data_IF_203527373619
#
_entry.id   IF_203527373619
#
_cell.length_a   1.000
_cell.length_b   1.000
_cell.length_c   1.000
_cell.angle_alpha   90.00
_cell.angle_beta   90.00
_cell.angle_gamma   90.00
#
_symmetry.space_group_name_H-M   'P 1'
#
loop_
_entity.id
_entity.type
_entity.pdbx_description
1 polymer ?
#
# COMPACT_ATOMS: atom_id res chain seq x y z
N UNK A 1 -1.25 7.13 10.64
CA UNK A 1 -2.10 7.23 10.16
C UNK A 1 -2.43 5.62 9.49
N UNK A 2 -3.38 5.13 9.16
CA UNK A 2 -3.31 3.84 8.66
C UNK A 2 -4.38 4.07 7.45
N UNK A 3 -4.08 3.79 5.97
CA UNK A 3 -5.09 3.79 5.10
C UNK A 3 -5.23 2.15 4.24
N UNK A 4 -6.04 1.93 3.40
CA UNK A 4 -5.81 1.21 2.88
C UNK A 4 -6.08 1.56 0.78
N UNK A 5 -4.93 0.73 0.58
CA UNK A 5 -4.98 1.37 -0.79
C UNK A 5 -5.24 -0.14 -1.79
N UNK A 6 -6.38 0.32 -2.53
CA UNK A 6 -6.12 -0.80 -3.78
C UNK A 6 -5.26 -1.30 -4.83
N UNK A 7 -4.52 -2.36 -5.76
CA UNK A 7 -3.18 -2.37 -6.26
C UNK A 7 -3.55 -3.00 -7.41
N UNK A 8 -4.93 -2.30 -7.94
CA UNK A 8 -5.29 -2.65 -9.31
C UNK A 8 -5.60 -4.56 -9.15
N UNK A 9 -6.24 -4.56 -10.63
CA UNK A 9 -7.04 -6.07 -10.67
C UNK A 9 -6.16 -6.89 -11.33
N UNK A 10 -5.09 -6.46 -12.28
CA UNK A 10 -4.08 -7.78 -12.82
C UNK A 10 -3.31 -8.48 -11.96
N UNK A 11 -2.75 -8.39 -10.54
CA UNK A 11 -2.41 -9.34 -9.89
C UNK A 11 -3.09 -9.80 -8.41
N UNK A 12 -2.48 -11.04 -8.28
CA UNK A 12 -2.91 -11.49 -6.93
C UNK A 12 -1.58 -11.33 -5.71
N UNK A 13 -1.40 -10.28 -4.88
CA UNK A 13 -0.42 -10.37 -3.69
C UNK A 13 0.08 -11.86 -3.65
N UNK A 14 0.97 -12.25 -3.29
CA UNK A 14 1.47 -13.59 -2.47
C UNK A 14 1.40 -13.47 -1.29
N UNK A 15 0.79 -14.37 -0.31
CA UNK A 15 1.23 -14.33 1.15
C UNK A 15 2.60 -13.75 1.81
N UNK A 16 3.44 -14.81 1.59
CA UNK A 16 4.64 -14.10 2.10
C UNK A 16 5.49 -12.95 1.32
N UNK A 17 5.49 -11.93 2.58
CA UNK A 17 5.83 -10.41 2.20
C UNK A 17 6.82 -10.50 3.31
N UNK A 18 7.88 -10.29 3.56
CA UNK A 18 8.75 -10.32 4.74
C UNK A 18 8.85 -8.81 4.92
N UNK A 19 9.30 -8.23 3.68
CA UNK A 19 9.63 -6.78 3.73
C UNK A 19 9.06 -6.01 2.62
N UNK A 20 8.15 -5.36 2.96
CA UNK A 20 7.88 -4.33 1.62
C UNK A 20 8.16 -2.78 1.74
N UNK A 21 8.58 -2.02 0.87
CA UNK A 21 9.04 -0.85 1.23
C UNK A 21 7.93 -0.28 0.93
N UNK A 22 7.74 1.29 1.76
CA UNK A 22 6.93 2.16 0.73
C UNK A 22 7.97 3.05 0.57
N UNK A 23 7.26 4.17 -1.11
CA UNK A 23 8.42 4.68 -1.63
C UNK A 23 7.22 5.64 -2.30
N UNK A 24 8.12 6.76 -2.84
CA UNK A 24 7.44 7.97 -3.82
C UNK A 24 7.93 7.79 -4.80
N UNK A 25 7.27 7.27 -6.09
CA UNK A 25 7.73 7.59 -7.14
C UNK A 25 8.63 6.23 -7.55
N UNK A 26 8.66 5.20 -7.12
CA UNK A 26 9.80 4.24 -6.85
C UNK A 26 11.35 4.66 -6.91
N UNK A 27 11.20 5.58 -6.41
CA UNK A 27 12.94 6.25 -5.95
C UNK A 27 13.23 6.41 -4.74
N UNK A 28 12.65 7.08 -4.17
CA UNK A 28 12.65 7.51 -2.70
C UNK A 28 11.76 6.30 -1.42
N UNK A 29 12.52 5.87 -0.47
CA UNK A 29 11.79 5.59 0.31
C UNK A 29 11.31 6.27 1.26
N UNK A 30 10.01 5.96 1.81
CA UNK A 30 9.50 7.13 3.34
C UNK A 30 9.23 5.98 4.33
N UNK A 31 9.18 7.02 5.04
CA UNK A 31 9.11 6.68 6.50
C UNK A 31 7.81 5.89 6.57
N UNK A 32 7.48 4.30 7.19
CA UNK A 32 6.41 3.70 7.29
C UNK A 32 6.79 2.62 8.70
N UNK A 33 5.61 1.91 9.15
CA UNK A 33 5.62 1.61 10.43
C UNK A 33 5.31 -0.30 10.03
N UNK A 34 4.41 -0.21 9.06
CA UNK A 34 4.39 -1.63 8.18
C UNK A 34 3.32 -0.99 6.70
N UNK A 35 3.40 -2.95 6.30
CA UNK A 35 2.35 -2.76 4.98
C UNK A 35 2.00 -4.09 4.89
N UNK A 36 0.67 -4.12 4.95
CA UNK A 36 -0.08 -6.00 5.22
C UNK A 36 -0.90 -5.74 4.40
N UNK A 37 -0.79 -7.28 3.99
CA UNK A 37 -1.79 -7.39 3.05
C UNK A 37 -3.25 -7.44 3.36
N UNK A 38 -4.44 -7.49 3.03
CA UNK A 38 -5.22 -7.62 3.96
C UNK A 38 -6.56 -8.40 2.92
N UNK A 39 -6.18 -8.74 1.21
CA UNK A 39 -6.57 -9.98 0.41
C UNK A 39 -5.78 -9.37 -1.10
N UNK A 40 -6.48 -10.08 -1.67
CA UNK A 40 -6.00 -11.08 -2.94
C UNK A 40 -4.98 -9.28 -3.60
N UNK A 41 -5.43 -8.29 -3.49
CA UNK A 41 -5.12 -6.91 -4.25
C UNK A 41 -5.49 -5.56 -3.34
N UNK A 42 -5.49 -5.36 -2.02
CA UNK A 42 -5.77 -4.80 -1.49
C UNK A 42 -4.52 -4.77 -0.13
N UNK A 43 -4.13 -3.73 0.65
CA UNK A 43 -2.86 -3.65 1.41
C UNK A 43 -3.03 -2.51 2.35
N UNK A 44 -2.62 -3.02 3.59
CA UNK A 44 -3.02 -2.09 4.61
C UNK A 44 -1.35 -1.32 4.88
N UNK A 45 -1.48 0.66 4.73
CA UNK A 45 -0.26 1.10 5.16
C UNK A 45 -0.47 2.11 6.27
N UNK A 46 -0.17 1.44 7.53
CA UNK A 46 0.56 2.28 8.30
C UNK A 46 1.91 3.10 8.70
N UNK A 47 1.58 4.40 8.49
CA UNK A 47 2.86 5.64 8.32
C UNK A 47 2.39 6.55 8.93
N UNK A 48 3.52 7.53 9.17
CA UNK A 48 3.43 8.44 9.99
C UNK A 48 2.88 9.56 9.07
N UNK A 49 3.33 9.59 7.38
CA UNK A 49 2.21 10.81 6.39
C UNK A 49 1.03 10.37 5.94
N UNK A 50 0.51 12.07 5.63
CA UNK A 50 -0.34 12.20 5.35
C UNK A 50 -0.90 12.13 3.97
N UNK A 51 -1.57 11.16 3.49
CA UNK A 51 -2.42 10.69 1.65
C UNK A 51 -3.56 11.32 1.96
N UNK A 52 -4.09 11.60 0.73
CA UNK A 52 -5.61 11.95 0.26
C UNK A 52 -6.56 10.66 0.17
N UNK A 53 -8.04 10.01 -0.14
CA UNK A 53 -8.61 9.52 -1.00
C UNK A 53 -8.02 9.78 -1.97
N UNK A 54 -8.33 8.50 -2.86
CA UNK A 54 -7.96 8.88 -4.56
C UNK A 54 -6.59 8.62 -4.85
N UNK A 55 -5.43 9.10 -4.08
CA UNK A 55 -4.31 9.45 -4.39
C UNK A 55 -3.26 8.19 -5.17
N UNK A 56 -2.93 8.34 -5.47
CA UNK A 56 -2.38 6.80 -6.95
C UNK A 56 -1.60 5.97 -6.18
N UNK A 57 -1.62 4.46 -6.64
CA UNK A 57 -0.43 3.67 -5.35
C UNK A 57 0.25 2.50 -6.60
N UNK A 58 1.24 2.67 -6.95
CA UNK A 58 2.10 1.20 -7.79
C UNK A 58 2.66 0.40 -6.82
N UNK A 59 2.73 -0.53 -7.58
CA UNK A 59 3.50 -1.94 -6.98
C UNK A 59 4.55 -1.81 -8.08
N UNK A 60 5.82 -2.14 -7.14
CA UNK A 60 7.27 -2.95 -7.53
C UNK A 60 7.39 -4.73 -6.67
N UNK A 61 7.80 -5.45 -7.64
CA UNK A 61 8.31 -6.81 -7.50
C UNK A 61 8.11 -7.71 -9.02
N UNK A 62 7.72 -9.06 -8.95
CA UNK A 62 8.15 -9.90 -9.74
C UNK A 62 7.07 -10.64 -9.62
N UNK A 63 6.53 -11.35 -10.91
CA UNK A 63 5.08 -12.28 -11.38
C UNK A 63 5.71 -13.75 -10.67
N UNK A 64 4.50 -14.29 -9.93
CA UNK A 64 5.22 -15.68 -9.64
C UNK A 64 4.61 -16.77 -10.06
N UNK A 65 3.74 -16.34 -11.22
CA UNK A 65 2.83 -17.20 -12.10
C UNK A 65 1.00 -17.41 -12.17
N UNK A 66 0.29 -17.38 -12.58
CA UNK A 66 -0.98 -18.02 -12.63
C UNK A 66 -1.88 -16.79 -12.05
N UNK A 67 -0.77 -15.66 -12.42
CA UNK A 67 -1.30 -14.38 -11.39
C UNK A 67 -1.11 -13.68 -10.30
N UNK A 68 -0.07 -14.70 -9.59
CA UNK A 68 0.75 -14.25 -8.34
C UNK A 68 1.69 -13.49 -8.80
N UNK A 69 2.04 -12.61 -7.73
CA UNK A 69 3.18 -11.22 -7.74
C UNK A 69 3.96 -11.24 -6.08
N UNK A 70 4.64 -11.29 -6.22
CA UNK A 70 5.35 -11.05 -5.14
C UNK A 70 5.64 -9.84 -5.04
N UNK A 71 5.34 -8.97 -4.22
CA UNK A 71 5.49 -7.02 -3.91
C UNK A 71 6.64 -6.93 -3.10
N UNK A 72 7.64 -6.30 -3.35
CA UNK A 72 8.80 -6.28 -2.98
C UNK A 72 8.51 -3.89 -2.56
N UNK A 73 7.73 -3.35 -2.85
CA UNK A 73 7.43 -2.28 -2.78
C UNK A 73 5.95 -1.60 -3.22
N UNK A 74 5.57 -0.57 -2.24
CA UNK A 74 4.41 -0.10 -2.64
C UNK A 74 4.70 1.22 -2.91
N UNK A 75 4.72 2.36 -3.81
CA UNK A 75 4.96 3.14 -3.73
C UNK A 75 3.83 4.48 -3.75
N UNK A 76 3.90 5.42 -3.51
CA UNK A 76 2.58 6.07 -3.61
C UNK A 76 3.21 7.28 -4.91
N UNK A 77 2.29 7.77 -6.17
CA UNK A 77 2.58 7.94 -7.06
C UNK A 77 0.77 9.17 -7.74
N UNK A 78 1.69 10.02 -8.43
CA UNK A 78 0.14 10.56 -9.33
C UNK A 78 0.06 9.83 -10.27
N UNK A 79 1.55 8.95 -10.73
CA UNK A 79 1.46 8.10 -12.28
C UNK A 79 0.97 6.70 -11.96
N UNK A 80 -0.19 5.86 -11.61
CA UNK A 80 0.12 4.55 -11.04
C UNK A 80 -0.13 3.69 -12.68
N UNK A 81 0.74 2.43 -12.45
CA UNK A 81 1.11 1.92 -13.55
C UNK A 81 -0.17 0.94 -14.07
N UNK A 82 -0.60 0.87 -12.88
CA UNK A 82 -2.44 -0.08 -13.02
C UNK A 82 -3.19 0.79 -12.80
N UNK A 83 -4.35 0.31 -13.99
CA UNK A 83 -5.31 0.90 -13.59
C UNK A 83 -6.29 0.71 -11.99
N UNK A 84 -6.98 1.71 -11.51
CA UNK A 84 -7.50 1.63 -10.23
C UNK A 84 -6.64 1.07 -9.37
N UNK A 85 -5.50 1.82 -9.11
CA UNK A 85 -4.75 1.78 -7.86
C UNK A 85 -4.12 3.12 -7.36
N UNK A 86 -5.35 3.23 -6.11
CA UNK A 86 -5.12 4.17 -5.21
C UNK A 86 -5.77 4.14 -3.92
N UNK A 87 -5.29 4.75 -2.86
CA UNK A 87 -5.89 4.85 -1.66
C UNK A 87 -7.38 4.79 -1.60
N UNK A 88 -7.92 4.08 -1.01
CA UNK A 88 -9.06 3.50 -1.09
C UNK A 88 -9.71 4.04 0.42
N UNK A 89 -9.10 4.02 1.47
CA UNK A 89 -9.80 4.99 2.86
C UNK A 89 -8.73 4.63 3.81
N UNK A 90 -9.21 5.93 4.37
CA UNK A 90 -8.11 6.30 6.14
C UNK A 90 -9.07 5.78 6.73
N UNK A 91 -7.84 4.72 7.58
CA UNK A 91 -8.36 3.67 9.32
C UNK A 91 -8.18 4.89 10.04
N UNK A 92 -8.60 6.07 10.95
CA UNK A 92 -8.13 6.82 11.97
C UNK A 92 -8.08 5.88 12.95
N UNK A 93 -7.19 5.68 13.93
CA UNK A 93 -6.89 5.10 14.82
C UNK A 93 -7.21 6.32 15.79
N UNK A 94 -8.21 6.11 16.31
CA UNK A 94 -9.05 7.27 17.93
C UNK A 94 -7.89 6.88 18.72
N UNK A 95 -7.48 8.15 18.40
CA UNK A 95 -6.41 8.52 19.75
C UNK A 95 -7.85 8.81 20.71
N UNK A 96 -7.67 7.68 21.42
CA UNK A 96 -8.78 7.86 22.70
C UNK A 96 -8.05 8.99 23.85
N UNK A 97 -8.90 10.20 23.91
CA UNK A 97 -8.43 11.07 24.45
C UNK A 97 -8.28 10.67 26.15
N UNK A 98 -7.59 9.92 26.45
CA UNK A 98 -7.49 9.10 28.02
C UNK A 98 -6.93 11.40 28.72
N UNK A 99 -8.72 11.77 28.59
CA UNK A 99 -8.67 12.91 29.70
C UNK A 99 -8.40 12.35 30.87
N UNK A 100 -6.68 12.63 31.18
CA UNK A 100 -6.91 12.58 32.83
C UNK A 100 -7.13 13.34 33.70
#
# INVERSE_FOLDING_TARGET
MIYEAILGNKYIIDDFIDDVELRLDHQQILPFNSITKINRNTVQIDTPLSYEIGQGVSIGGFETGNKGFRMLELSITDFPVLQNSYITKIINKKYELMVI
#
